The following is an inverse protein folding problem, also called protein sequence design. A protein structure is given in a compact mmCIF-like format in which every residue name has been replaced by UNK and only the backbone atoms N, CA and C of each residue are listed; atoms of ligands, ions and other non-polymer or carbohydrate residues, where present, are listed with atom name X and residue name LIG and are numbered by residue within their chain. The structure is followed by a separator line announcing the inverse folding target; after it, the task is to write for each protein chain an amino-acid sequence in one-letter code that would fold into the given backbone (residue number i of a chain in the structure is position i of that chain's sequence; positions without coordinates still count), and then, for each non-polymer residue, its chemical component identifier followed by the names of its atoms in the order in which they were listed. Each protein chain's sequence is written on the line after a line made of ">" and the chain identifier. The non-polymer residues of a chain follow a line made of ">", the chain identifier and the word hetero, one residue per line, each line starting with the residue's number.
data_IF_073610663112
#
_entry.id   IF_073610663112
#
_cell.length_a   1.000
_cell.length_b   1.000
_cell.length_c   1.000
_cell.angle_alpha   90.00
_cell.angle_beta   90.00
_cell.angle_gamma   90.00
#
_symmetry.space_group_name_H-M   'P 1'
#
loop_
_entity.id
_entity.type
_entity.pdbx_description
1 polymer ?
#
# COMPACT_ATOMS: atom_id res chain seq x y z
N UNK A 1 12.78 11.00 20.18
CA UNK A 1 11.78 9.78 19.50
C UNK A 1 11.68 10.49 18.17
N UNK A 2 11.34 9.37 16.75
CA UNK A 2 11.92 9.92 15.34
C UNK A 2 10.29 10.26 14.90
N UNK A 3 10.55 11.65 13.76
CA UNK A 3 9.25 12.36 13.37
C UNK A 3 8.69 11.11 12.37
N UNK A 4 9.20 9.94 11.71
CA UNK A 4 8.70 9.51 11.03
C UNK A 4 6.86 8.77 10.82
N UNK A 5 6.57 8.14 12.09
CA UNK A 5 5.75 7.92 12.56
C UNK A 5 4.52 8.70 12.48
N UNK A 6 4.86 10.35 12.34
CA UNK A 6 3.50 11.34 11.90
C UNK A 6 3.25 11.76 10.35
N UNK A 7 4.55 11.04 9.13
CA UNK A 7 3.64 11.51 7.87
C UNK A 7 3.56 10.01 7.39
N UNK A 8 2.57 9.88 6.10
CA UNK A 8 2.34 9.07 5.49
C UNK A 8 0.67 8.82 5.67
N UNK A 9 0.86 8.22 4.38
CA UNK A 9 -1.30 7.73 4.14
C UNK A 9 -1.75 6.83 4.88
N UNK A 10 -1.01 6.22 5.94
CA UNK A 10 -1.16 5.06 6.73
C UNK A 10 -1.08 5.75 8.14
N UNK A 11 -2.32 5.70 8.95
CA UNK A 11 -2.00 5.96 10.47
C UNK A 11 -1.54 5.57 11.72
N UNK A 12 -1.18 5.56 12.09
CA UNK A 12 -0.18 4.93 13.22
C UNK A 12 -1.06 4.58 14.63
N UNK A 13 -1.05 3.33 14.74
CA UNK A 13 -1.91 3.26 16.48
C UNK A 13 -1.13 3.45 17.69
N UNK A 14 -0.16 4.73 17.31
CA UNK A 14 0.48 5.15 18.42
C UNK A 14 0.78 6.76 17.70
N UNK A 15 0.32 7.76 18.88
CA UNK A 15 0.85 8.95 19.17
C UNK A 15 -0.50 9.84 18.24
N UNK A 16 -0.70 11.17 18.12
CA UNK A 16 -1.22 12.13 16.99
C UNK A 16 -1.18 12.29 15.12
N UNK A 17 -2.49 11.79 15.41
CA UNK A 17 -2.37 11.99 13.63
C UNK A 17 -2.37 13.25 13.10
N UNK A 18 -1.25 13.20 11.94
CA UNK A 18 -1.06 14.51 11.05
C UNK A 18 -3.07 14.55 10.21
N UNK A 19 -3.45 15.30 10.31
CA UNK A 19 -4.32 15.82 9.17
C UNK A 19 -4.02 17.42 8.47
N UNK A 20 -4.73 17.03 7.44
CA UNK A 20 -4.44 18.34 6.26
C UNK A 20 -5.33 18.71 5.86
N UNK A 21 -6.07 19.55 6.24
CA UNK A 21 -7.08 20.48 5.79
C UNK A 21 -6.78 21.53 4.14
N UNK A 22 -7.49 21.59 3.21
CA UNK A 22 -7.20 22.55 2.67
C UNK A 22 -8.34 23.76 3.06
N UNK A 23 -7.73 24.99 3.47
CA UNK A 23 -8.81 26.18 3.40
C UNK A 23 -9.25 26.89 2.73
N UNK A 24 -10.41 27.69 2.12
CA UNK A 24 -11.22 28.45 1.62
C UNK A 24 -9.98 28.89 0.23
N UNK A 25 -9.18 29.51 0.82
CA UNK A 25 -7.85 30.26 0.49
C UNK A 25 -6.77 29.16 -0.41
N UNK A 26 -7.05 27.86 -0.51
CA UNK A 26 -6.33 26.97 -1.00
C UNK A 26 -4.81 26.75 -0.51
N UNK A 27 -4.86 27.71 0.70
CA UNK A 27 -3.85 27.00 1.84
C UNK A 27 -4.29 25.79 2.03
N UNK A 28 -2.64 24.82 2.43
CA UNK A 28 -3.41 23.41 3.05
C UNK A 28 -2.65 23.68 4.84
N UNK A 29 -3.76 23.80 5.85
CA UNK A 29 -3.54 23.98 7.29
C UNK A 29 -2.99 21.98 7.24
N UNK A 30 -1.75 21.74 8.02
CA UNK A 30 -1.64 20.70 8.62
C UNK A 30 -2.23 20.99 10.29
N UNK A 31 -2.57 20.30 10.73
CA UNK A 31 -3.10 20.20 12.61
C UNK A 31 -2.72 18.49 12.98
N UNK A 32 -1.88 18.63 13.97
CA UNK A 32 -2.35 17.40 14.54
C UNK A 32 -3.07 16.84 15.75
N UNK A 33 -3.82 15.86 15.76
CA UNK A 33 -5.02 15.30 16.35
C UNK A 33 -4.50 14.10 16.86
N UNK A 34 -5.02 13.95 18.03
CA UNK A 34 -5.07 12.88 19.31
C UNK A 34 -6.07 12.01 18.83
N UNK A 35 -6.21 10.94 18.15
CA UNK A 35 -7.16 9.87 18.07
C UNK A 35 -7.94 8.78 19.04
N UNK A 36 -9.25 8.94 18.76
CA UNK A 36 -9.46 8.08 20.43
C UNK A 36 -9.39 6.25 19.74
N UNK A 37 -9.65 5.65 21.47
CA UNK A 37 -9.43 4.02 21.06
C UNK A 37 -10.09 3.54 20.16
N UNK A 38 -11.25 3.94 19.96
CA UNK A 38 -12.50 3.21 19.22
C UNK A 38 -11.67 3.60 17.60
N UNK A 39 -10.95 4.96 16.96
CA UNK A 39 -11.00 5.34 15.83
C UNK A 39 -9.64 4.64 15.52
N UNK A 40 -8.81 4.29 16.67
CA UNK A 40 -7.09 3.20 16.36
C UNK A 40 -7.99 2.01 15.56
N UNK A 41 -8.68 1.18 16.94
CA UNK A 41 -8.96 -0.05 16.32
C UNK A 41 -9.57 0.11 15.07
N UNK A 42 -10.35 1.21 14.46
CA UNK A 42 -11.49 0.85 13.31
C UNK A 42 -10.48 1.39 12.15
N UNK A 43 -9.04 2.10 12.26
CA UNK A 43 -7.84 2.01 11.49
C UNK A 43 -7.41 0.98 11.07
N UNK A 44 -7.05 -0.12 12.58
CA UNK A 44 -6.41 -1.16 12.54
C UNK A 44 -7.45 -2.29 11.70
N UNK A 45 -8.70 -2.30 11.78
CA UNK A 45 -9.59 -3.01 10.81
C UNK A 45 -9.79 -2.89 9.67
N UNK A 46 -9.82 -1.81 9.09
CA UNK A 46 -10.08 -1.48 8.16
C UNK A 46 -8.37 -1.52 7.38
N UNK A 47 -7.10 -1.50 7.86
CA UNK A 47 -5.60 -1.88 6.97
C UNK A 47 -5.77 -3.67 7.06
N UNK A 48 -6.19 -4.30 8.39
CA UNK A 48 -6.38 -5.64 8.17
C UNK A 48 -7.19 -5.86 7.04
N UNK A 49 -8.88 -5.68 7.01
CA UNK A 49 -9.18 -5.87 5.63
C UNK A 49 -8.93 -5.43 4.39
N UNK A 50 -8.41 -4.15 4.30
CA UNK A 50 -7.34 -4.13 3.15
C UNK A 50 -5.97 -4.95 2.63
N UNK A 51 -5.74 -5.34 3.80
CA UNK A 51 -4.48 -6.37 3.30
C UNK A 51 -5.08 -7.70 3.37
N UNK A 52 -6.01 -8.07 3.55
CA UNK A 52 -6.79 -9.35 3.64
C UNK A 52 -7.48 -9.55 2.11
N UNK A 53 -8.06 -8.83 1.97
CA UNK A 53 -8.24 -8.70 0.04
C UNK A 53 -7.41 -8.28 -1.09
N UNK A 54 -6.24 -7.57 -0.32
CA UNK A 54 -4.91 -7.70 -1.18
C UNK A 54 -4.40 -9.47 -1.75
N UNK A 55 -4.23 -10.12 -0.42
CA UNK A 55 -3.65 -11.54 -0.26
C UNK A 55 -4.82 -12.16 -1.18
N UNK A 56 -5.63 -12.24 -1.41
CA UNK A 56 -7.13 -13.07 -2.04
C UNK A 56 -6.57 -12.39 -3.31
N UNK A 57 -6.64 -11.64 -3.80
CA UNK A 57 -6.54 -10.95 -5.23
C UNK A 57 -4.87 -12.29 -5.26
N UNK A 58 -3.54 -11.69 -4.63
CA UNK A 58 -2.46 -12.52 -4.92
C UNK A 58 -2.87 -13.87 -4.88
N UNK A 59 -3.87 -14.76 -4.08
CA UNK A 59 -3.77 -15.99 -4.07
C UNK A 59 -4.01 -16.18 -5.67
N UNK A 60 -5.66 -15.28 -5.81
CA UNK A 60 -6.29 -16.05 -7.09
C UNK A 60 -5.88 -15.59 -8.54
N UNK A 61 -4.47 -14.89 -8.57
CA UNK A 61 -3.55 -14.46 -9.44
C UNK A 61 -2.82 -15.65 -9.61
N UNK A 62 -2.23 -16.20 -8.71
CA UNK A 62 -1.29 -17.49 -8.17
C UNK A 62 -2.04 -18.86 -9.16
N UNK A 63 -3.36 -18.70 -8.38
CA UNK A 63 -3.78 -20.03 -9.07
C UNK A 63 -5.18 -19.98 -10.53
N UNK A 64 -4.83 -19.02 -10.81
CA UNK A 64 -6.01 -19.18 -12.29
C UNK A 64 -4.68 -17.80 -13.31
N UNK A 65 -4.32 -17.16 -12.97
CA UNK A 65 -3.19 -16.36 -13.77
C UNK A 65 -2.33 -17.05 -14.98
N UNK A 66 -2.12 -18.36 -14.71
CA UNK A 66 -1.29 -18.95 -15.75
C UNK A 66 0.23 -18.57 -15.63
N UNK A 67 0.85 -17.93 -14.65
CA UNK A 67 2.39 -17.00 -14.58
C UNK A 67 2.69 -18.36 -14.38
N UNK A 68 3.95 -18.77 -15.65
CA UNK A 68 5.28 -19.68 -15.27
C UNK A 68 6.09 -19.21 -14.21
N UNK A 69 5.79 -19.55 -12.81
CA UNK A 69 6.40 -18.94 -11.70
C UNK A 69 7.21 -20.03 -11.26
N UNK A 70 8.66 -20.13 -10.23
CA UNK A 70 9.30 -20.93 -10.05
C UNK A 70 8.24 -21.21 -8.84
N UNK A 71 8.89 -22.50 -8.37
CA UNK A 71 8.14 -23.39 -7.42
C UNK A 71 7.96 -22.75 -5.89
N UNK A 72 8.75 -21.83 -5.19
CA UNK A 72 9.23 -20.68 -4.12
C UNK A 72 9.43 -19.53 -4.62
N UNK A 73 8.69 -19.35 -5.86
CA UNK A 73 8.24 -17.95 -6.12
C UNK A 73 6.91 -16.72 -4.77
N UNK A 74 7.80 -15.49 -4.69
CA UNK A 74 7.47 -15.17 -3.76
C UNK A 74 6.57 -14.01 -4.49
N UNK A 75 6.07 -12.61 -3.70
CA UNK A 75 5.22 -11.80 -4.27
C UNK A 75 5.58 -10.86 -5.13
N UNK A 76 6.84 -10.29 -5.34
CA UNK A 76 7.80 -9.72 -6.24
C UNK A 76 7.59 -10.75 -7.59
N UNK A 77 7.84 -11.62 -7.66
CA UNK A 77 7.88 -12.52 -8.92
C UNK A 77 6.72 -12.72 -9.41
N UNK A 78 5.56 -12.88 -8.80
CA UNK A 78 3.98 -12.75 -9.16
C UNK A 78 3.66 -11.03 -9.65
N UNK A 79 4.20 -10.04 -9.54
CA UNK A 79 4.09 -8.72 -9.64
C UNK A 79 4.55 -8.40 -10.95
N UNK A 80 5.92 -8.82 -10.90
CA UNK A 80 6.90 -9.17 -12.02
C UNK A 80 6.26 -9.57 -12.55
N UNK A 81 5.97 -10.48 -13.10
CA UNK A 81 5.24 -11.56 -13.76
C UNK A 81 3.89 -10.66 -14.94
N UNK A 82 3.06 -10.37 -13.90
CA UNK A 82 1.95 -9.53 -14.50
C UNK A 82 2.38 -7.95 -15.08
N UNK A 83 3.31 -7.13 -14.81
CA UNK A 83 3.48 -6.41 -15.26
C UNK A 83 3.99 -6.86 -16.70
N UNK A 84 4.62 -8.20 -16.50
CA UNK A 84 5.39 -8.29 -17.91
C UNK A 84 4.31 -8.57 -18.88
N UNK A 85 3.32 -9.36 -18.24
CA UNK A 85 1.70 -9.45 -19.26
C UNK A 85 1.11 -8.23 -19.54
N UNK A 86 1.03 -7.52 -18.64
CA UNK A 86 0.35 -5.87 -19.15
C UNK A 86 1.52 -5.00 -20.00
N UNK A 87 2.28 -5.37 -20.22
CA UNK A 87 3.43 -5.02 -21.61
C UNK A 87 4.17 -3.89 -20.85
N UNK A 88 4.62 -4.43 -19.48
CA UNK A 88 5.55 -3.31 -18.96
C UNK A 88 6.73 -4.25 -18.54
N UNK A 89 8.26 -3.72 -18.83
CA UNK A 89 9.88 -4.64 -18.25
C UNK A 89 9.78 -4.18 -17.26
N UNK A 90 10.08 -4.86 -16.42
CA UNK A 90 10.79 -4.74 -14.91
C UNK A 90 12.24 -5.10 -15.05
N UNK A 91 12.92 -4.36 -14.30
CA UNK A 91 14.60 -4.44 -14.29
C UNK A 91 14.66 -5.42 -12.52
N UNK A 92 15.89 -5.30 -12.72
CA UNK A 92 16.35 -6.32 -10.96
C UNK A 92 16.02 -5.34 -9.92
N UNK A 93 16.28 -4.04 -10.40
CA UNK A 93 16.77 -3.02 -9.36
C UNK A 93 15.11 -2.21 -9.20
N UNK A 94 13.88 -2.81 -9.90
CA UNK A 94 12.88 -2.46 -9.28
C UNK A 94 12.40 -0.99 -10.22
N UNK A 95 13.03 -1.00 -11.09
CA UNK A 95 12.76 0.10 -12.59
C UNK A 95 12.20 -0.73 -13.59
N UNK A 96 11.16 0.11 -13.79
CA UNK A 96 9.90 -0.17 -14.91
C UNK A 96 9.87 0.93 -16.03
N UNK A 97 9.56 0.31 -17.31
CA UNK A 97 9.41 0.59 -18.31
C UNK A 97 8.60 0.12 -19.65
N UNK A 98 7.64 1.11 -20.12
CA UNK A 98 7.24 0.12 -21.19
C UNK A 98 7.63 -0.30 -21.90
N UNK A 99 6.76 -1.93 -22.60
CA UNK A 99 7.97 -2.61 -23.81
C UNK A 99 7.37 -2.12 -24.99
N UNK A 100 8.15 -1.74 -25.35
CA UNK A 100 8.22 -1.11 -27.41
C UNK A 100 7.76 -2.21 -28.53
#
# INVERSE_FOLDING_TARGET
>A
MSEKWKKGCIKTTKGPWIVKKVTKDGSVKQTQRFPSERERQNNKLRERNRRAMTRKIFTGLRVHGNYNLPKQSDTNDLLIALCEEAGWHVQKDGTIYRKV
#
